data_IF_411865147873
#
_entry.id   IF_411865147873
#
_cell.length_a   1.000
_cell.length_b   1.000
_cell.length_c   1.000
_cell.angle_alpha   90.00
_cell.angle_beta   90.00
_cell.angle_gamma   90.00
#
_symmetry.space_group_name_H-M   'P 1'
#
loop_
_entity.id
_entity.type
_entity.pdbx_description
1 polymer ?
#
# COMPACT_ATOMS: atom_id res chain seq x y z
N UNK A 1 -29.46 -38.27 -32.55
CA UNK A 1 -28.20 -38.66 -32.59
C UNK A 1 -27.14 -37.21 -32.45
N UNK A 2 -27.34 -36.40 -33.25
CA UNK A 2 -26.85 -35.15 -33.43
C UNK A 2 -26.46 -33.97 -32.17
N UNK A 3 -27.56 -33.96 -31.67
CA UNK A 3 -28.00 -33.14 -30.76
C UNK A 3 -26.93 -33.29 -29.27
N UNK A 4 -26.69 -34.60 -28.82
CA UNK A 4 -26.43 -34.88 -27.91
C UNK A 4 -24.81 -34.98 -27.78
N UNK A 5 -24.16 -35.12 -29.32
CA UNK A 5 -22.86 -34.73 -29.28
C UNK A 5 -22.01 -33.61 -29.27
N UNK A 6 -22.67 -32.78 -29.80
CA UNK A 6 -23.22 -30.78 -29.52
C UNK A 6 -22.66 -30.61 -27.81
N UNK A 7 -23.68 -30.95 -27.31
CA UNK A 7 -23.64 -30.74 -25.80
C UNK A 7 -22.75 -31.45 -25.18
N UNK A 8 -22.28 -32.19 -25.53
CA UNK A 8 -21.20 -33.10 -24.59
C UNK A 8 -19.55 -32.47 -25.34
N UNK A 9 -19.42 -31.64 -26.43
CA UNK A 9 -18.48 -31.49 -26.86
C UNK A 9 -18.63 -29.80 -25.72
N UNK A 10 -19.62 -28.94 -25.73
CA UNK A 10 -20.10 -27.72 -25.73
C UNK A 10 -19.45 -27.70 -23.45
N UNK A 11 -19.65 -29.04 -23.14
CA UNK A 11 -19.63 -29.02 -21.34
C UNK A 11 -18.27 -29.65 -21.55
N UNK A 12 -17.47 -30.42 -22.45
CA UNK A 12 -15.88 -30.47 -21.93
C UNK A 12 -14.81 -29.37 -22.61
N UNK A 13 -15.41 -28.34 -23.48
CA UNK A 13 -14.74 -27.56 -24.15
C UNK A 13 -15.03 -26.41 -23.04
N UNK A 14 -16.41 -26.12 -22.31
CA UNK A 14 -16.64 -25.64 -21.06
C UNK A 14 -15.34 -25.94 -19.59
N UNK A 15 -15.73 -27.17 -19.38
CA UNK A 15 -14.38 -27.55 -18.31
C UNK A 15 -13.31 -27.54 -19.23
N UNK A 16 -12.62 -27.75 -19.91
CA UNK A 16 -11.46 -27.53 -20.38
C UNK A 16 -10.92 -25.78 -20.35
N UNK A 17 -11.51 -25.05 -20.89
CA UNK A 17 -11.50 -23.91 -20.27
C UNK A 17 -11.22 -23.37 -19.10
N UNK A 18 -12.74 -23.70 -17.96
CA UNK A 18 -12.58 -23.49 -16.71
C UNK A 18 -11.43 -24.01 -16.11
N UNK A 19 -11.00 -25.48 -16.48
CA UNK A 19 -9.52 -25.98 -15.92
C UNK A 19 -8.11 -25.04 -16.11
N UNK A 20 -8.26 -24.38 -17.18
CA UNK A 20 -7.32 -23.40 -17.83
C UNK A 20 -7.42 -22.07 -17.09
N UNK A 21 -8.31 -22.13 -16.27
CA UNK A 21 -8.31 -20.36 -15.85
C UNK A 21 -7.90 -21.02 -14.31
N UNK A 22 -7.69 -21.82 -13.85
CA UNK A 22 -7.43 -21.76 -12.53
C UNK A 22 -6.20 -21.33 -11.96
N UNK A 23 -6.21 -20.85 -11.01
CA UNK A 23 -5.17 -19.83 -10.34
C UNK A 23 -4.08 -20.91 -9.27
N UNK A 24 -3.67 -21.24 -8.56
CA UNK A 24 -2.47 -21.90 -7.91
C UNK A 24 -1.70 -21.17 -6.82
N UNK A 25 -1.68 -21.24 -6.01
CA UNK A 25 -0.24 -20.55 -5.22
C UNK A 25 0.63 -22.06 -4.74
N UNK A 26 1.17 -21.36 -4.56
CA UNK A 26 2.72 -22.32 -3.89
C UNK A 26 3.38 -21.89 -2.89
N UNK A 27 2.98 -22.23 -1.67
CA UNK A 27 3.65 -21.83 -0.43
C UNK A 27 5.21 -22.60 -0.85
N UNK A 28 6.48 -21.90 0.04
CA UNK A 28 7.48 -21.97 0.04
C UNK A 28 8.00 -21.37 1.38
N UNK A 29 7.94 -22.79 2.49
CA UNK A 29 8.03 -21.94 4.15
C UNK A 29 10.00 -21.69 3.88
N UNK A 30 9.99 -20.61 4.34
CA UNK A 30 11.34 -20.27 4.61
C UNK A 30 11.95 -20.34 6.50
N UNK A 31 13.11 -19.79 6.58
CA UNK A 31 13.66 -20.01 8.30
C UNK A 31 13.06 -19.14 9.11
N UNK A 32 12.56 -19.55 10.17
CA UNK A 32 11.93 -17.93 11.70
C UNK A 32 10.50 -18.34 11.18
N UNK A 33 9.75 -19.29 10.41
CA UNK A 33 8.42 -19.25 10.15
C UNK A 33 8.00 -18.30 8.92
N UNK A 34 8.75 -17.56 8.13
CA UNK A 34 8.13 -16.72 7.01
C UNK A 34 7.65 -17.94 6.36
N UNK A 35 6.55 -17.53 5.61
CA UNK A 35 5.75 -18.45 4.43
C UNK A 35 5.96 -17.49 2.97
N UNK A 36 6.46 -17.22 1.85
CA UNK A 36 6.23 -17.15 0.22
C UNK A 36 5.20 -17.70 0.03
N UNK A 37 4.31 -17.12 -0.35
CA UNK A 37 3.50 -17.46 -1.13
C UNK A 37 2.98 -16.78 -2.72
N UNK A 38 3.37 -18.09 -3.39
CA UNK A 38 3.76 -17.70 -4.82
C UNK A 38 2.59 -17.88 -5.89
N UNK A 39 1.71 -17.24 -6.51
CA UNK A 39 0.99 -17.21 -7.30
C UNK A 39 1.49 -16.97 -8.70
N UNK A 40 1.50 -17.96 -9.61
CA UNK A 40 1.93 -17.75 -10.88
C UNK A 40 0.60 -17.10 -12.36
N UNK A 41 0.61 -16.36 -13.10
CA UNK A 41 -0.19 -16.04 -13.95
C UNK A 41 0.38 -15.62 -15.15
N UNK A 42 1.17 -16.85 -16.10
CA UNK A 42 1.62 -17.15 -17.31
C UNK A 42 2.47 -15.56 -17.31
N UNK A 43 2.21 -14.42 -17.21
CA UNK A 43 2.95 -12.82 -17.82
C UNK A 43 3.62 -12.73 -16.32
N UNK A 44 2.73 -12.89 -15.15
CA UNK A 44 2.72 -12.03 -13.89
C UNK A 44 2.86 -13.34 -12.96
N UNK A 45 3.76 -12.58 -12.26
CA UNK A 45 4.39 -13.55 -10.48
C UNK A 45 4.07 -12.30 -9.51
N UNK A 46 2.96 -13.25 -8.69
CA UNK A 46 3.03 -11.93 -7.69
C UNK A 46 3.70 -13.28 -6.45
N UNK A 47 4.45 -12.80 -4.74
CA UNK A 47 4.37 -13.27 -4.01
C UNK A 47 4.42 -12.56 -2.59
N UNK A 48 3.64 -13.08 -2.14
CA UNK A 48 3.03 -12.60 -0.52
C UNK A 48 3.84 -13.31 0.59
N UNK A 49 3.65 -12.63 1.90
CA UNK A 49 4.32 -13.26 2.93
C UNK A 49 3.50 -12.93 4.33
N UNK A 50 3.48 -13.97 4.94
CA UNK A 50 2.94 -14.18 6.05
C UNK A 50 2.89 -13.12 7.19
N UNK A 51 4.44 -12.58 7.46
CA UNK A 51 4.88 -11.29 8.24
C UNK A 51 4.70 -10.26 7.77
N UNK A 52 3.82 -9.69 8.10
CA UNK A 52 3.49 -8.42 8.10
C UNK A 52 2.40 -8.25 7.09
N UNK A 53 1.89 -9.60 6.77
CA UNK A 53 0.78 -10.01 5.66
C UNK A 53 1.23 -9.15 4.60
N UNK A 54 2.15 -8.81 3.72
CA UNK A 54 3.04 -7.80 3.11
C UNK A 54 3.31 -8.80 1.64
N UNK A 55 3.16 -7.73 0.18
CA UNK A 55 3.69 -7.83 -0.94
C UNK A 55 5.20 -7.82 -1.17
N UNK A 56 5.96 -8.79 -1.46
CA UNK A 56 7.16 -9.05 -1.32
C UNK A 56 7.53 -8.81 -2.74
N UNK A 57 7.19 -9.38 -3.91
CA UNK A 57 7.07 -9.12 -5.32
C UNK A 57 6.01 -9.11 -5.96
N UNK A 58 6.33 -8.17 -7.68
CA UNK A 58 5.05 -8.63 -8.39
C UNK A 58 6.00 -7.88 -9.42
N UNK A 59 6.03 -9.15 -10.52
CA UNK A 59 6.72 -9.36 -11.62
C UNK A 59 5.73 -9.24 -12.65
N UNK A 60 6.10 -8.68 -14.00
CA UNK A 60 5.56 -8.74 -14.90
C UNK A 60 6.51 -9.13 -16.19
N UNK A 61 6.00 -9.93 -17.19
CA UNK A 61 7.65 -11.24 -17.44
C UNK A 61 8.44 -11.28 -16.31
N UNK A 62 10.13 -10.72 -16.26
CA UNK A 62 10.81 -10.93 -15.85
C UNK A 62 11.66 -9.83 -14.80
N UNK A 63 10.54 -9.20 -15.12
CA UNK A 63 10.36 -7.16 -14.60
C UNK A 63 10.05 -6.84 -13.31
N UNK A 64 10.56 -6.93 -12.09
CA UNK A 64 10.08 -6.58 -10.71
C UNK A 64 9.64 -5.36 -10.77
N UNK A 65 8.09 -5.16 -10.87
CA UNK A 65 7.97 -3.58 -10.33
C UNK A 65 7.69 -3.17 -9.41
N UNK A 66 8.11 -3.80 -8.05
CA UNK A 66 7.73 -4.02 -6.70
C UNK A 66 9.51 -3.83 -5.93
N UNK A 67 9.43 -3.11 -5.29
CA UNK A 67 10.56 -2.69 -4.35
C UNK A 67 10.23 -3.97 -2.94
N UNK A 68 11.98 -3.70 -3.02
CA UNK A 68 12.15 -4.88 -1.32
C UNK A 68 12.31 -6.20 -1.44
N UNK A 69 12.16 -6.79 -2.19
CA UNK A 69 12.54 -8.16 -1.93
C UNK A 69 13.32 -9.02 -3.46
N UNK A 70 14.46 -8.58 -2.93
CA UNK A 70 15.77 -9.41 -3.53
C UNK A 70 15.95 -10.78 -3.06
N UNK A 71 15.67 -11.03 -1.79
CA UNK A 71 16.13 -12.10 -1.25
C UNK A 71 15.01 -13.02 0.07
N UNK A 72 15.52 -13.94 -0.44
CA UNK A 72 15.08 -14.84 0.41
C UNK A 72 15.49 -15.35 1.47
N UNK A 73 16.31 -14.10 2.39
CA UNK A 73 16.51 -14.04 3.83
C UNK A 73 15.61 -13.10 4.83
N UNK A 74 14.78 -13.56 5.94
CA UNK A 74 14.81 -13.24 6.95
C UNK A 74 15.34 -11.67 7.04
N UNK A 75 16.90 -11.48 7.83
CA UNK A 75 17.47 -10.85 7.52
C UNK A 75 17.23 -9.73 7.52
N UNK A 76 16.14 -9.50 5.43
CA UNK A 76 15.57 -8.25 4.79
C UNK A 76 14.58 -7.70 5.79
N UNK A 77 13.48 -8.76 6.54
CA UNK A 77 12.32 -7.90 6.65
C UNK A 77 12.76 -7.45 8.02
N UNK A 78 13.22 -8.24 9.25
CA UNK A 78 13.19 -7.39 10.04
C UNK A 78 14.59 -6.57 10.32
N UNK A 79 15.38 -6.33 9.36
CA UNK A 79 16.71 -4.96 9.62
C UNK A 79 16.15 -3.38 8.74
N UNK A 80 14.50 -3.40 7.74
CA UNK A 80 14.36 -3.30 6.99
C UNK A 80 13.45 -1.88 7.66
N UNK A 81 14.22 -0.78 7.67
CA UNK A 81 13.16 0.54 8.09
C UNK A 81 12.21 1.00 7.38
N UNK A 82 12.00 0.08 5.71
CA UNK A 82 11.43 1.15 5.18
C UNK A 82 9.58 0.69 4.89
N UNK A 83 9.37 -0.58 5.31
CA UNK A 83 8.06 -1.02 5.57
C UNK A 83 7.66 -1.70 4.33
N UNK A 84 8.94 -2.22 3.20
CA UNK A 84 8.69 -2.52 1.86
C UNK A 84 7.68 -3.85 2.06
N UNK A 85 6.31 -3.58 1.22
CA UNK A 85 5.40 -4.09 1.07
C UNK A 85 4.47 -4.17 2.13
N UNK A 86 4.41 -4.24 3.24
CA UNK A 86 3.86 -4.12 4.61
C UNK A 86 2.71 -3.84 4.70
N UNK A 87 1.82 -4.91 5.47
CA UNK A 87 0.48 -3.63 5.83
C UNK A 87 0.63 -3.53 7.40
N UNK A 88 0.45 -2.02 7.07
CA UNK A 88 1.02 -0.70 8.38
C UNK A 88 -0.39 -0.47 8.83
N UNK A 89 -0.25 -0.22 10.16
CA UNK A 89 -1.36 -0.28 11.29
C UNK A 89 -1.00 -0.23 12.78
N UNK A 90 -2.07 -0.20 13.55
CA UNK A 90 -3.22 0.33 13.34
C UNK A 90 -3.74 1.65 12.70
N UNK A 91 -2.66 2.16 12.52
CA UNK A 91 -2.52 3.67 12.41
C UNK A 91 -1.52 3.99 10.94
N UNK A 92 -1.31 4.18 9.80
CA UNK A 92 -1.26 4.47 8.75
C UNK A 92 -0.18 5.98 8.93
N UNK A 93 0.81 6.14 8.64
CA UNK A 93 1.10 7.38 8.47
C UNK A 93 1.61 8.09 10.18
N UNK A 94 1.96 9.37 10.55
CA UNK A 94 2.14 10.54 11.82
C UNK A 94 1.16 10.22 12.62
N UNK A 95 0.98 10.30 14.08
CA UNK A 95 -0.14 10.95 14.69
C UNK A 95 1.07 11.90 15.45
N UNK A 96 0.70 13.24 15.21
CA UNK A 96 1.72 14.30 16.21
C UNK A 96 2.02 14.32 17.79
N UNK A 97 3.41 14.71 18.25
CA UNK A 97 3.54 14.47 19.47
C UNK A 97 3.10 13.08 20.06
N UNK A 98 2.95 11.91 19.35
CA UNK A 98 2.29 10.83 20.00
C UNK A 98 1.05 10.58 20.86
N UNK A 99 0.38 11.33 20.58
CA UNK A 99 -1.17 11.58 21.36
C UNK A 99 -1.93 12.01 20.55
N UNK A 100 -3.95 12.01 20.99
CA UNK A 100 -4.81 12.22 20.54
C UNK A 100 -5.80 12.26 21.49
N UNK A 101 -7.10 13.05 21.08
CA UNK A 101 -8.34 12.62 21.97
C UNK A 101 -9.42 12.73 21.22
N UNK A 102 -9.82 11.61 21.92
CA UNK A 102 -11.21 11.07 21.88
C UNK A 102 -12.59 10.60 22.67
N UNK A 103 -13.79 11.33 22.58
CA UNK A 103 -14.39 11.33 23.60
C UNK A 103 -14.13 12.07 24.63
N UNK A 104 -12.88 13.22 24.32
CA UNK A 104 -12.77 14.14 25.54
C UNK A 104 -11.62 13.62 26.73
N UNK A 105 -11.34 12.08 26.31
CA UNK A 105 -9.77 11.72 26.71
C UNK A 105 -9.06 11.28 25.83
N UNK A 106 -7.83 11.74 26.70
CA UNK A 106 -6.41 11.68 26.07
C UNK A 106 -6.03 10.82 26.45
N UNK A 107 -5.31 10.21 25.09
CA UNK A 107 -4.85 8.79 24.51
C UNK A 107 -2.88 9.64 24.59
N UNK A 108 -2.57 8.62 25.06
CA UNK A 108 -0.63 8.67 24.87
C UNK A 108 -0.58 7.17 24.41
N UNK A 109 0.44 7.51 23.00
CA UNK A 109 1.19 6.20 22.36
C UNK A 109 2.75 6.00 22.39
N UNK A 110 3.61 5.42 22.25
CA UNK A 110 4.69 5.23 22.42
C UNK A 110 5.37 6.18 20.90
N UNK A 111 6.54 6.81 21.17
CA UNK A 111 6.98 7.83 20.42
C UNK A 111 7.80 6.72 19.18
N UNK A 112 8.07 7.05 18.18
CA UNK A 112 8.76 5.84 17.58
C UNK A 112 9.53 6.51 15.86
N UNK A 113 9.25 8.04 16.21
CA UNK A 113 9.78 8.60 15.27
C UNK A 113 9.73 10.57 15.45
N UNK A 114 10.67 10.55 16.22
CA UNK A 114 10.93 11.53 16.97
C UNK A 114 10.28 12.24 18.38
N UNK A 115 9.47 13.09 18.24
CA UNK A 115 8.09 12.62 19.25
C UNK A 115 6.97 12.65 18.72
N UNK A 116 6.85 12.24 17.69
CA UNK A 116 5.68 11.29 17.10
C UNK A 116 5.67 10.02 17.28
N UNK A 117 4.37 9.32 17.32
CA UNK A 117 4.11 7.63 17.11
C UNK A 117 3.66 8.25 15.06
N UNK A 118 4.47 6.84 14.49
CA UNK A 118 4.07 6.51 13.02
C UNK A 118 4.18 4.73 12.80
N UNK A 119 3.18 4.88 11.87
CA UNK A 119 3.12 3.74 11.69
C UNK A 119 2.50 2.49 12.89
N UNK A 120 1.37 2.67 13.75
CA UNK A 120 1.25 1.73 14.78
C UNK A 120 2.05 1.98 16.06
N UNK A 121 3.16 2.32 15.67
CA UNK A 121 4.57 2.63 16.80
C UNK A 121 5.31 1.59 16.88
N UNK A 122 6.18 1.24 17.75
CA UNK A 122 7.60 0.32 17.42
C UNK A 122 6.90 -1.19 17.75
N UNK A 123 5.83 -1.55 18.04
CA UNK A 123 4.68 -2.71 17.86
C UNK A 123 3.73 -3.30 16.89
N UNK A 124 4.06 -1.85 15.82
CA UNK A 124 3.14 -2.09 14.61
C UNK A 124 2.85 -3.48 14.09
N UNK A 125 1.80 -3.92 13.14
CA UNK A 125 1.33 -4.99 12.69
C UNK A 125 2.13 -5.45 11.10
N UNK A 126 2.86 -4.64 10.71
CA UNK A 126 4.29 -4.52 10.15
C UNK A 126 5.65 -5.81 10.15
N UNK A 127 5.44 -6.11 11.85
CA UNK A 127 6.32 -6.71 12.42
C UNK A 127 6.24 -7.55 12.83
N UNK A 128 4.72 -8.22 12.12
CA UNK A 128 4.20 -9.61 13.11
C UNK A 128 3.96 -10.54 11.81
N UNK A 129 3.79 -11.75 12.56
CA UNK A 129 3.73 -13.00 12.01
C UNK A 129 1.76 -13.02 11.80
N UNK A 130 1.23 -13.18 10.66
CA UNK A 130 -0.04 -13.51 10.28
C UNK A 130 -0.50 -14.99 10.23
N UNK A 131 -1.75 -15.71 10.74
CA UNK A 131 -2.23 -17.04 10.49
C UNK A 131 -2.73 -16.23 9.16
N UNK A 132 -3.03 -17.40 8.28
CA UNK A 132 -3.50 -17.56 6.97
C UNK A 132 -4.32 -18.35 6.35
N UNK A 133 -4.67 -18.30 5.40
CA UNK A 133 -6.09 -19.33 4.67
C UNK A 133 -5.53 -19.11 2.87
N UNK A 134 -5.79 -19.67 2.34
CA UNK A 134 -5.30 -19.87 0.83
C UNK A 134 -7.03 -20.46 0.34
N UNK A 135 -7.22 -19.54 -0.76
CA UNK A 135 -8.39 -20.43 -1.50
C UNK A 135 -8.55 -19.88 -3.02
N UNK A 136 -8.37 -21.17 -3.54
CA UNK A 136 -8.37 -20.99 -5.00
C UNK A 136 -9.19 -20.93 -5.71
N UNK A 137 -9.16 -20.13 -6.53
CA UNK A 137 -10.71 -20.09 -7.70
C UNK A 137 -10.31 -19.96 -9.30
N UNK A 138 -11.26 -20.22 -10.06
CA UNK A 138 -11.19 -19.66 -11.32
C UNK A 138 -10.81 -18.45 -11.38
N UNK A 139 -10.17 -18.13 -11.97
CA UNK A 139 -9.82 -16.72 -12.25
C UNK A 139 -9.15 -16.04 -11.35
N UNK A 140 -8.89 -16.26 -10.14
CA UNK A 140 -8.05 -15.95 -9.11
C UNK A 140 -7.64 -16.62 -7.98
N UNK A 141 -6.67 -16.05 -6.94
CA UNK A 141 -6.30 -16.52 -5.95
C UNK A 141 -6.43 -15.40 -4.87
N UNK A 142 -7.10 -15.97 -3.65
CA UNK A 142 -7.04 -14.98 -2.30
C UNK A 142 -6.38 -15.82 -1.35
N UNK A 143 -5.53 -14.80 -1.00
CA UNK A 143 -4.74 -15.11 0.63
C UNK A 143 -5.27 -14.32 1.36
N UNK A 144 -6.38 -14.74 2.56
CA UNK A 144 -7.00 -14.50 3.48
C UNK A 144 -5.77 -14.39 4.92
N UNK A 145 -5.02 -12.92 5.51
CA UNK A 145 -3.91 -13.08 6.50
C UNK A 145 -4.90 -12.60 7.81
N UNK A 146 -5.28 -13.06 9.05
CA UNK A 146 -5.72 -12.79 10.31
C UNK A 146 -4.58 -12.88 11.12
N UNK A 147 -4.93 -11.57 12.60
CA UNK A 147 -4.45 -11.50 13.35
C UNK A 147 -5.48 -10.47 14.44
N UNK A 148 -5.02 -10.51 15.89
CA UNK A 148 -5.86 -9.39 17.07
C UNK A 148 -4.56 -8.94 16.69
N UNK A 149 -4.94 -7.34 16.77
CA UNK A 149 -3.99 -5.95 17.52
C UNK A 149 -4.48 -5.85 19.11
N UNK A 150 -3.91 -6.01 19.97
CA UNK A 150 -3.97 -5.86 20.87
C UNK A 150 -3.86 -4.15 21.79
N UNK A 151 -4.47 -3.35 22.55
CA UNK A 151 -4.64 -2.44 23.31
C UNK A 151 -3.60 -2.15 23.78
N UNK A 152 -2.95 -3.25 24.66
CA UNK A 152 -1.72 -3.45 25.72
C UNK A 152 -0.43 -3.04 24.74
N UNK A 153 -0.50 -3.66 23.47
CA UNK A 153 0.61 -3.80 22.26
C UNK A 153 1.17 -1.98 21.68
N UNK A 154 0.13 -1.50 21.40
CA UNK A 154 0.12 0.03 20.78
C UNK A 154 -0.37 0.90 21.35
N UNK A 155 -0.73 0.73 22.44
CA UNK A 155 -1.81 1.69 23.55
C UNK A 155 -2.81 2.78 23.14
N UNK A 156 -3.41 2.16 21.70
CA UNK A 156 -4.77 2.32 21.18
C UNK A 156 -6.41 1.94 21.68
N UNK A 157 -6.91 2.35 22.34
CA UNK A 157 -8.11 2.25 22.75
C UNK A 157 -8.73 0.90 22.27
N UNK A 158 -8.97 -0.09 22.57
CA UNK A 158 -9.77 -1.66 21.85
C UNK A 158 -8.74 -2.03 20.96
N UNK A 159 -9.11 -3.75 21.62
CA UNK A 159 -8.61 -4.78 20.43
C UNK A 159 -9.43 -4.88 19.55
N UNK A 160 -8.61 -5.02 18.32
CA UNK A 160 -9.18 -5.47 16.78
C UNK A 160 -9.33 -6.76 16.17
N UNK A 161 -9.89 -7.49 16.05
CA UNK A 161 -9.72 -8.52 15.30
C UNK A 161 -9.29 -8.20 13.52
N UNK A 162 -8.49 -8.36 12.70
CA UNK A 162 -7.99 -7.95 11.64
C UNK A 162 -8.15 -8.94 10.32
N UNK A 163 -8.56 -8.59 9.77
CA UNK A 163 -8.30 -9.43 7.97
C UNK A 163 -7.89 -8.86 7.18
N UNK A 164 -6.70 -9.23 6.67
CA UNK A 164 -5.76 -8.68 5.22
C UNK A 164 -6.20 -9.43 4.46
N UNK A 165 -6.75 -9.33 3.00
CA UNK A 165 -7.20 -10.20 1.86
C UNK A 165 -6.50 -9.29 0.85
N UNK A 166 -5.73 -10.23 -0.09
CA UNK A 166 -4.94 -9.98 -0.68
C UNK A 166 -5.40 -10.88 -2.29
N UNK A 167 -5.85 -10.31 -2.81
CA UNK A 167 -6.65 -11.40 -4.32
C UNK A 167 -5.40 -11.11 -5.43
N UNK A 168 -5.16 -11.97 -6.34
CA UNK A 168 -4.74 -11.79 -7.26
C UNK A 168 -5.40 -12.26 -8.63
N UNK A 169 -5.31 -12.10 -9.50
CA UNK A 169 -6.40 -12.76 -10.83
C UNK A 169 -5.56 -12.69 -12.23
N UNK A 170 -6.41 -13.13 -13.06
CA UNK A 170 -5.94 -13.49 -14.41
C UNK A 170 -5.90 -11.65 -15.32
N UNK A 171 -6.24 -10.58 -14.95
CA UNK A 171 -6.64 -9.27 -15.44
C UNK A 171 -5.41 -9.40 -14.45
N UNK A 172 -4.14 -9.39 -14.41
CA UNK A 172 -2.93 -8.75 -13.81
C UNK A 172 -2.72 -7.89 -12.72
N UNK A 173 -4.45 -7.94 -11.99
CA UNK A 173 -4.83 -7.25 -10.76
C UNK A 173 -4.74 -7.90 -9.20
N UNK A 174 -3.64 -6.77 -8.54
CA UNK A 174 -4.31 -7.27 -6.85
C UNK A 174 -4.78 -6.55 -6.77
N UNK A 175 -5.51 -6.88 -5.59
CA UNK A 175 -6.56 -6.85 -4.24
C UNK A 175 -6.25 -6.58 -2.94
N UNK A 176 -5.92 -5.41 -2.16
CA UNK A 176 -6.18 -5.60 -0.91
C UNK A 176 -7.63 -5.55 -0.64
N UNK A 177 -8.01 -6.09 0.56
CA UNK A 177 -8.92 -5.73 1.53
C UNK A 177 -8.97 -5.71 2.88
N UNK A 178 -9.31 -5.05 3.55
CA UNK A 178 -9.37 -5.00 5.03
C UNK A 178 -10.44 -4.60 5.69
N UNK A 179 -10.67 -6.33 6.36
CA UNK A 179 -12.03 -6.16 7.25
C UNK A 179 -11.20 -6.26 8.94
N UNK A 180 -12.16 -5.32 9.59
CA UNK A 180 -11.64 -5.54 10.91
C UNK A 180 -13.12 -4.82 12.07
N UNK A 181 -12.92 -5.10 13.33
CA UNK A 181 -13.97 -5.12 14.04
C UNK A 181 -12.93 -4.64 15.49
N UNK A 182 -13.34 -3.53 16.26
CA UNK A 182 -12.68 -3.29 17.48
C UNK A 182 -13.60 -3.06 18.91
N UNK A 183 -13.26 -3.70 19.79
CA UNK A 183 -13.94 -3.98 20.98
C UNK A 183 -14.39 -2.58 21.63
N UNK A 184 -13.37 -1.42 20.81
CA UNK A 184 -13.80 -0.32 21.92
C UNK A 184 -13.60 0.59 20.68
N UNK A 185 -13.81 2.07 20.95
CA UNK A 185 -14.29 3.18 19.58
C UNK A 185 -12.75 3.24 20.09
N UNK A 186 -12.06 3.65 18.58
CA UNK A 186 -10.88 3.84 19.03
C UNK A 186 -10.15 4.57 17.21
N UNK A 187 -8.91 4.59 16.73
CA UNK A 187 -8.54 4.84 15.78
C UNK A 187 -8.24 3.49 15.00
N UNK A 188 -8.43 3.70 13.37
CA UNK A 188 -7.65 2.55 12.77
C UNK A 188 -7.77 2.93 11.21
N UNK A 189 -6.61 2.96 10.80
CA UNK A 189 -6.35 3.87 9.42
C UNK A 189 -5.49 2.87 8.98
N UNK A 190 -5.62 1.44 8.62
CA UNK A 190 -4.54 0.22 8.04
C UNK A 190 -4.27 0.75 6.78
N UNK A 191 -2.87 0.34 6.02
CA UNK A 191 -2.59 0.73 4.85
C UNK A 191 -1.85 -0.38 4.12
N UNK A 192 -1.28 -0.43 3.10
CA UNK A 192 0.08 -1.08 2.17
C UNK A 192 1.13 -0.22 1.51
N UNK A 193 2.18 -0.75 2.84
CA UNK A 193 3.47 0.08 2.06
C UNK A 193 4.38 -0.56 0.83
N UNK A 194 3.30 -0.74 0.06
CA UNK A 194 4.38 -1.07 -1.39
C UNK A 194 5.19 -0.04 -2.20
N UNK A 195 6.18 -0.16 -2.74
CA UNK A 195 7.14 0.76 -3.48
C UNK A 195 7.30 0.40 -4.48
N UNK A 196 6.66 0.82 -5.39
CA UNK A 196 6.61 0.70 -7.08
C UNK A 196 7.57 1.27 -8.02
N UNK A 197 7.82 0.47 -8.74
CA UNK A 197 9.54 1.55 -9.91
C UNK A 197 8.31 0.57 -11.65
N UNK A 198 8.14 1.21 -12.25
CA UNK A 198 7.81 0.60 -13.53
C UNK A 198 8.96 0.92 -14.42
N UNK A 199 10.04 0.73 -14.01
CA UNK A 199 11.39 1.02 -14.80
C UNK A 199 11.87 -0.39 -15.14
N UNK A 200 11.78 -0.68 -16.47
CA UNK A 200 12.85 -2.17 -16.60
C UNK A 200 14.08 -2.35 -16.39
N UNK A 201 15.04 -1.32 -16.09
CA UNK A 201 16.27 -1.05 -15.57
C UNK A 201 16.68 -0.55 -14.30
N UNK A 202 15.90 -0.85 -13.03
CA UNK A 202 15.81 -0.34 -11.93
C UNK A 202 16.60 1.31 -11.76
N UNK A 203 16.27 2.51 -12.56
CA UNK A 203 16.14 3.29 -12.70
C UNK A 203 15.45 4.30 -11.94
N UNK A 204 15.74 5.73 -11.57
CA UNK A 204 15.14 6.57 -10.23
C UNK A 204 13.57 6.35 -11.02
N UNK A 205 12.71 7.32 -10.28
CA UNK A 205 10.96 7.24 -11.22
C UNK A 205 10.60 8.58 -11.78
N UNK A 206 11.94 9.34 -11.60
CA UNK A 206 11.74 10.79 -12.66
C UNK A 206 10.89 10.73 -14.07
N UNK A 207 10.94 9.66 -14.79
CA UNK A 207 10.29 9.32 -15.90
C UNK A 207 8.94 8.61 -15.85
N UNK A 208 8.31 8.68 -14.33
CA UNK A 208 7.01 8.19 -14.32
C UNK A 208 6.23 9.69 -14.27
N UNK A 209 4.94 9.77 -14.54
CA UNK A 209 3.47 10.53 -14.30
C UNK A 209 2.67 10.03 -13.75
N UNK A 210 2.07 10.85 -12.85
CA UNK A 210 0.75 10.24 -12.15
C UNK A 210 -0.27 11.77 -12.62
N UNK A 211 -1.21 10.94 -12.62
CA UNK A 211 -2.65 11.77 -13.31
C UNK A 211 -3.79 10.86 -12.29
N UNK A 212 -4.82 12.16 -12.07
CA UNK A 212 -6.02 11.93 -11.57
C UNK A 212 -6.91 13.14 -11.55
N UNK A 213 -8.51 12.80 -11.16
CA UNK A 213 -9.27 14.22 -11.58
C UNK A 213 -8.80 14.90 -10.82
N UNK A 214 -7.85 15.08 -9.77
CA UNK A 214 -7.16 16.17 -8.52
C UNK A 214 -6.21 15.13 -8.46
N UNK A 215 -5.18 16.13 -7.90
CA UNK A 215 -3.93 15.96 -7.53
C UNK A 215 -3.85 17.04 -6.79
N UNK A 216 -4.36 17.25 -5.53
CA UNK A 216 -4.44 18.50 -4.49
C UNK A 216 -3.38 17.81 -3.38
N UNK A 217 -2.31 18.36 -3.18
CA UNK A 217 -1.33 17.70 -2.41
C UNK A 217 -1.51 18.97 -1.26
N UNK A 218 -1.53 17.68 0.12
CA UNK A 218 -1.57 18.59 1.38
C UNK A 218 -0.03 19.14 1.79
N UNK A 219 -0.02 20.01 2.53
CA UNK A 219 1.50 20.40 3.03
C UNK A 219 1.92 20.37 3.87
N UNK A 220 3.08 19.70 4.29
CA UNK A 220 3.65 19.24 5.78
C UNK A 220 4.63 20.61 6.40
N UNK A 221 4.15 20.68 7.53
CA UNK A 221 5.40 21.53 8.60
C UNK A 221 6.81 20.48 8.72
N UNK A 222 7.70 21.43 9.35
CA UNK A 222 8.67 21.02 9.68
C UNK A 222 9.22 19.33 10.02
N UNK A 223 7.78 18.67 10.68
CA UNK A 223 8.10 17.70 11.37
C UNK A 223 7.37 16.50 10.61
N UNK A 224 7.23 16.85 9.42
CA UNK A 224 6.36 15.67 8.69
C UNK A 224 4.71 15.36 8.68
N UNK A 225 3.89 16.99 9.32
CA UNK A 225 2.98 17.17 9.57
C UNK A 225 2.27 17.41 8.89
N UNK A 226 0.85 17.08 8.55
CA UNK A 226 0.16 18.13 7.60
C UNK A 226 -0.23 19.48 8.64
N UNK A 227 -0.13 20.65 7.89
CA UNK A 227 0.03 21.90 8.78
C UNK A 227 -1.68 22.34 8.41
N UNK A 228 -2.54 21.77 7.61
CA UNK A 228 -3.93 22.00 7.56
C UNK A 228 -4.70 21.03 6.66
N UNK A 229 -5.56 21.54 6.30
CA UNK A 229 -6.71 20.90 5.44
C UNK A 229 -6.96 21.15 4.24
N UNK A 230 -6.06 22.40 3.98
CA UNK A 230 -5.97 23.36 2.60
C UNK A 230 -5.04 23.13 1.49
N UNK A 231 -5.21 21.83 0.58
CA UNK A 231 -5.01 21.49 -0.51
C UNK A 231 -3.96 22.49 -1.54
N UNK A 232 -3.04 22.09 -1.80
CA UNK A 232 -2.09 22.43 -2.75
C UNK A 232 -2.74 21.54 -4.46
N UNK A 233 -3.23 22.85 -5.29
CA UNK A 233 -3.93 21.86 -6.70
C UNK A 233 -2.52 21.75 -7.50
N UNK A 234 -1.95 20.91 -7.85
CA UNK A 234 -0.77 20.70 -8.05
C UNK A 234 -1.48 20.64 -9.97
N UNK A 235 -2.57 20.34 -10.28
CA UNK A 235 -3.08 20.20 -11.98
C UNK A 235 -3.25 22.10 -12.13
N UNK A 236 -3.49 22.69 -11.02
CA UNK A 236 -3.27 24.19 -11.43
C UNK A 236 -2.05 24.86 -11.22
N UNK A 237 -0.68 24.42 -10.26
CA UNK A 237 0.15 24.91 -10.55
C UNK A 237 1.10 24.07 -11.97
N UNK A 238 0.99 23.35 -11.95
CA UNK A 238 1.36 22.92 -13.42
C UNK A 238 0.60 23.25 -14.73
N UNK A 239 -0.44 23.40 -15.15
CA UNK A 239 -1.24 23.71 -15.82
C UNK A 239 -1.57 21.66 -16.59
N UNK A 240 -1.25 21.06 -16.42
CA UNK A 240 -1.11 19.86 -16.45
C UNK A 240 -2.00 18.80 -15.70
N UNK A 241 -2.99 18.01 -16.15
CA UNK A 241 -3.11 16.41 -15.79
C UNK A 241 -2.62 15.32 -15.56
N UNK A 242 -1.31 15.00 -16.64
CA UNK A 242 -0.52 14.27 -15.95
C UNK A 242 0.78 14.44 -16.24
N UNK A 243 1.14 14.68 -14.74
CA UNK A 243 2.50 15.59 -14.52
C UNK A 243 3.75 14.32 -13.98
N UNK A 244 4.89 14.55 -14.85
CA UNK A 244 6.15 13.98 -13.92
C UNK A 244 6.43 14.43 -12.94
N UNK A 245 6.80 13.00 -12.84
CA UNK A 245 7.78 13.03 -10.47
C UNK A 245 9.14 14.25 -11.17
N UNK A 246 9.44 14.21 -12.21
CA UNK A 246 10.67 15.23 -12.46
C UNK A 246 10.30 16.19 -12.39
N UNK A 247 9.01 16.71 -13.00
CA UNK A 247 8.52 18.38 -13.00
C UNK A 247 8.35 18.77 -11.56
N UNK A 248 7.90 17.79 -10.72
CA UNK A 248 7.59 18.19 -8.96
C UNK A 248 8.80 18.28 -8.45
N UNK A 249 9.93 17.04 -8.82
CA UNK A 249 11.23 17.84 -8.03
C UNK A 249 11.73 18.73 -8.19
N UNK A 250 12.23 19.19 -9.53
CA UNK A 250 12.82 20.16 -10.19
C UNK A 250 11.75 21.66 -10.39
N UNK A 251 10.49 21.34 -9.64
CA UNK A 251 9.41 22.67 -9.41
C UNK A 251 10.23 24.16 -9.22
N UNK A 252 10.11 24.96 -9.93
CA UNK A 252 10.13 26.48 -10.20
C UNK A 252 9.09 27.21 -9.16
N UNK A 253 7.84 26.47 -8.81
CA UNK A 253 6.87 26.74 -7.85
C UNK A 253 7.19 27.43 -6.25
N UNK A 254 7.56 28.31 -5.48
CA UNK A 254 7.89 28.86 -4.96
C UNK A 254 7.43 27.88 -3.25
N UNK A 255 5.89 27.17 -3.55
CA UNK A 255 5.68 26.54 -2.37
C UNK A 255 6.16 24.81 -2.70
N UNK A 256 6.07 24.56 -4.07
CA UNK A 256 5.94 23.16 -4.25
C UNK A 256 7.46 22.99 -4.11
N UNK A 257 8.37 24.17 -4.30
CA UNK A 257 9.98 24.13 -4.12
C UNK A 257 10.56 23.60 -2.73
N UNK A 258 10.24 24.75 -2.14
CA UNK A 258 9.93 24.64 -0.55
C UNK A 258 9.66 22.71 0.18
N UNK A 259 8.84 22.23 -0.52
CA UNK A 259 8.26 21.04 0.22
C UNK A 259 9.06 19.86 -0.31
N UNK A 260 9.74 20.13 -1.36
CA UNK A 260 10.49 18.97 -2.26
C UNK A 260 11.73 18.94 -1.75
N UNK A 261 12.81 20.39 -1.53
CA UNK A 261 13.69 20.65 -0.98
C UNK A 261 13.66 20.01 0.42
N UNK A 262 12.55 20.15 1.00
CA UNK A 262 12.47 20.26 2.46
C UNK A 262 12.45 18.40 3.14
N UNK A 263 11.83 17.82 1.94
CA UNK A 263 11.56 16.11 2.36
C UNK A 263 12.25 15.37 1.57
N UNK A 264 13.40 15.77 -0.10
CA UNK A 264 14.20 15.10 -0.73
C UNK A 264 13.34 14.92 -1.89
N UNK A 265 11.83 14.85 -2.17
CA UNK A 265 10.98 14.37 -2.18
C UNK A 265 9.66 14.61 -2.59
N UNK A 266 9.08 13.76 -2.69
CA UNK A 266 7.37 13.97 -2.27
C UNK A 266 7.03 12.63 -0.78
N UNK A 267 6.20 12.87 0.23
CA UNK A 267 6.06 12.68 1.51
C UNK A 267 4.63 12.90 1.28
N UNK A 268 3.89 13.41 0.75
CA UNK A 268 2.25 14.11 0.75
C UNK A 268 1.02 13.39 0.41
N UNK A 269 0.34 13.57 1.68
CA UNK A 269 -0.99 12.97 1.24
C UNK A 269 -1.81 14.01 -0.37
N UNK A 270 -2.68 12.88 -0.35
CA UNK A 270 -3.83 13.51 -2.17
C UNK A 270 -4.80 13.25 -1.85
N UNK A 271 -5.79 14.44 -2.25
CA UNK A 271 -6.92 14.24 -2.37
C UNK A 271 -7.05 14.10 -4.14
N UNK A 272 -7.14 12.84 -4.74
CA UNK A 272 -7.34 12.39 -5.98
C UNK A 272 -8.68 12.97 -6.56
N UNK A 273 -9.49 13.42 -5.89
CA UNK A 273 -11.34 13.63 -6.82
C UNK A 273 -11.74 12.62 -6.88
N UNK A 274 -11.71 11.37 -6.65
CA UNK A 274 -12.41 9.96 -6.90
C UNK A 274 -11.89 9.15 -6.43
N UNK A 275 -11.92 7.70 -7.42
CA UNK A 275 -11.35 6.85 -6.31
C UNK A 275 -10.21 6.12 -7.56
N UNK A 276 -9.90 6.62 -8.36
CA UNK A 276 -8.87 6.66 -9.39
C UNK A 276 -7.86 7.28 -9.66
N UNK A 277 -5.88 6.62 -9.69
CA UNK A 277 -5.10 7.41 -9.86
C UNK A 277 -4.56 6.65 -10.88
N UNK A 278 -3.85 7.13 -11.74
CA UNK A 278 -2.58 6.74 -12.81
C UNK A 278 -1.45 6.85 -12.66
N UNK A 279 -0.48 5.62 -12.47
CA UNK A 279 1.14 6.14 -12.55
C UNK A 279 1.55 5.57 -14.31
N UNK A 280 1.97 6.06 -14.87
CA UNK A 280 2.81 5.22 -16.21
C UNK A 280 4.00 5.66 -16.32
N UNK A 281 4.56 5.23 -16.66
CA UNK A 281 6.00 5.59 -18.14
C UNK A 281 5.79 4.76 -19.56
N UNK A 282 7.20 5.39 -20.34
CA UNK A 282 7.12 4.58 -21.34
C UNK A 282 6.96 2.89 -21.98
N UNK A 283 6.90 2.27 -20.82
CA UNK A 283 6.52 0.69 -20.81
C UNK A 283 5.16 0.01 -20.34
N UNK A 284 4.75 1.06 -19.28
CA UNK A 284 3.28 0.43 -18.04
C UNK A 284 2.57 1.30 -17.53
N UNK A 285 1.43 1.27 -17.55
CA UNK A 285 0.30 1.69 -17.09
C UNK A 285 0.43 0.99 -15.00
N UNK A 286 -0.10 1.71 -14.23
CA UNK A 286 -0.63 1.51 -13.24
C UNK A 286 -1.54 1.92 -12.77
N UNK A 287 -2.61 1.43 -12.67
CA UNK A 287 -3.76 2.07 -12.72
C UNK A 287 -4.25 1.56 -11.25
N UNK A 288 -4.61 2.36 -10.22
CA UNK A 288 -4.95 2.35 -8.77
C UNK A 288 -6.36 2.56 -8.68
N UNK A 289 -7.44 1.96 -7.70
CA UNK A 289 -8.86 2.42 -7.61
C UNK A 289 -8.86 1.77 -6.10
N UNK A 290 -9.24 3.29 -5.18
CA UNK A 290 -9.72 3.06 -3.80
C UNK A 290 -10.77 3.32 -3.38
N UNK A 291 -11.51 2.99 -2.27
CA UNK A 291 -12.60 3.37 -1.65
C UNK A 291 -12.01 4.27 -0.41
N UNK A 292 -10.49 4.53 -0.45
CA UNK A 292 -10.08 5.52 0.63
C UNK A 292 -9.79 6.94 0.17
N UNK A 293 -10.31 7.69 1.52
CA UNK A 293 -10.22 9.58 0.98
C UNK A 293 -9.01 9.68 -0.01
N UNK A 294 -8.19 9.45 0.81
CA UNK A 294 -6.59 10.08 0.58
C UNK A 294 -5.50 9.13 -0.08
N UNK A 295 -4.43 8.98 -1.01
CA UNK A 295 -3.62 8.31 -1.11
C UNK A 295 -2.31 9.18 -0.61
N UNK A 296 -1.62 9.05 0.06
CA UNK A 296 -0.11 9.19 0.74
C UNK A 296 0.78 8.48 -0.77
N UNK A 297 1.85 9.69 -1.04
CA UNK A 297 2.76 9.51 -1.75
C UNK A 297 3.80 9.51 -1.32
N UNK A 298 4.66 8.99 -1.34
CA UNK A 298 6.34 8.68 -0.63
C UNK A 298 7.33 8.61 -1.87
N UNK A 299 8.44 9.17 -2.05
CA UNK A 299 9.39 8.47 -3.39
C UNK A 299 10.21 8.15 -2.73
N UNK A 300 10.55 7.28 -2.02
CA UNK A 300 11.61 6.87 -1.27
C UNK A 300 12.75 8.00 -0.90
N UNK A 301 12.95 9.13 -0.59
CA UNK A 301 13.60 10.16 -0.38
C UNK A 301 15.10 9.84 0.07
N UNK A 302 15.14 9.07 1.12
CA UNK A 302 16.23 8.65 2.12
C UNK A 302 16.46 7.08 2.60
N UNK A 303 17.94 7.13 2.28
CA UNK A 303 18.40 5.69 2.68
C UNK A 303 19.76 5.71 3.27
N UNK A 304 19.49 6.42 4.54
CA UNK A 304 20.74 6.96 5.28
C UNK A 304 20.80 6.11 6.60
N UNK A 305 19.30 5.76 6.49
CA UNK A 305 19.21 4.62 7.67
C UNK A 305 19.58 3.42 7.57
N UNK A 306 19.54 2.94 6.30
CA UNK A 306 19.38 1.72 6.03
C UNK A 306 21.09 0.91 5.67
N UNK A 307 21.80 0.39 6.42
CA UNK A 307 22.74 -0.13 6.80
C UNK A 307 22.58 -1.74 6.46
N UNK A 308 22.45 -2.33 5.19
CA UNK A 308 22.05 -3.90 4.77
C UNK A 308 22.65 -4.39 3.51
N UNK A 309 24.14 -4.99 3.66
CA UNK A 309 24.11 -5.76 1.79
C UNK A 309 23.35 -6.15 0.69
N UNK A 310 22.08 -5.59 1.67
CA UNK A 310 20.96 -5.66 0.93
C UNK A 310 20.27 -4.09 -0.44
N UNK A 311 21.02 -3.84 0.77
CA UNK A 311 20.66 -2.02 0.40
C UNK A 311 21.01 -2.00 -1.52
N UNK A 312 20.43 -2.16 -2.19
CA UNK A 312 20.53 -1.61 -3.40
C UNK A 312 19.95 -0.31 -3.94
N UNK A 313 19.38 0.30 -3.24
CA UNK A 313 18.22 1.14 -3.49
C UNK A 313 19.09 2.80 -2.83
N UNK A 314 18.46 3.49 -3.80
CA UNK A 314 19.58 4.88 -3.84
C UNK A 314 17.63 5.65 -4.07
N UNK A 315 17.96 7.19 -3.44
CA UNK A 315 16.98 7.76 -3.20
C UNK A 315 16.16 7.82 -5.12
N UNK A 316 14.87 7.72 -4.77
CA UNK A 316 13.73 7.96 -6.06
C UNK A 316 13.93 6.40 -6.64
N UNK A 317 14.56 5.53 -6.15
CA UNK A 317 14.32 4.34 -7.01
C UNK A 317 12.32 3.64 -6.55
N UNK A 318 11.68 4.29 -5.93
CA UNK A 318 10.69 3.90 -5.90
C UNK A 318 9.40 4.90 -5.49
N UNK A 319 8.51 4.49 -5.82
CA UNK A 319 7.19 5.44 -5.03
C UNK A 319 6.18 4.40 -4.20
N UNK A 320 5.54 5.14 -3.60
CA UNK A 320 4.42 4.22 -2.76
C UNK A 320 3.15 5.18 -3.13
N UNK A 321 2.21 4.45 -2.81
CA UNK A 321 0.50 4.80 -2.97
C UNK A 321 -0.36 4.03 -2.30
N UNK A 322 -0.35 4.92 -0.78
CA UNK A 322 -0.98 4.57 0.49
C UNK A 322 -2.00 4.82 0.45
N UNK A 323 -3.05 4.02 0.29
CA UNK A 323 -4.39 4.66 0.15
C UNK A 323 -5.29 4.05 1.92
N UNK A 324 -5.20 5.45 2.47
CA UNK A 324 -5.90 5.30 4.40
C UNK A 324 -6.39 7.06 3.72
N UNK A 325 -6.72 7.07 5.19
CA UNK A 325 -7.10 8.85 5.42
C UNK A 325 -5.90 9.36 5.88
N UNK A 326 -5.88 10.97 5.85
CA UNK A 326 -4.95 12.04 5.87
C UNK A 326 -4.28 11.60 7.41
N UNK A 327 -3.07 11.04 7.40
CA UNK A 327 -2.19 11.38 8.67
C UNK A 327 -2.61 12.52 9.50
N UNK A 328 -2.84 12.24 10.85
CA UNK A 328 -2.97 13.04 11.73
C UNK A 328 -4.65 13.33 11.68
N UNK A 329 -5.43 12.53 11.52
CA UNK A 329 -6.53 13.56 11.11
C UNK A 329 -7.53 13.42 11.95
N UNK A 330 -7.17 13.22 13.02
CA UNK A 330 -7.73 12.93 14.44
C UNK A 330 -6.94 14.67 15.73
N UNK A 331 -5.99 14.71 15.12
CA UNK A 331 -5.45 15.80 16.01
C UNK A 331 -6.16 17.41 14.96
N UNK A 332 -6.45 17.19 13.66
CA UNK A 332 -7.05 17.86 12.70
C UNK A 332 -8.37 18.02 12.87
N UNK A 333 -9.45 17.43 13.12
CA UNK A 333 -10.83 16.86 12.88
C UNK A 333 -11.59 17.13 14.21
N UNK A 334 -10.72 16.21 14.93
CA UNK A 334 -11.16 15.80 16.47
C UNK A 334 -12.40 14.57 15.99
N UNK A 335 -13.20 14.58 16.75
CA UNK A 335 -14.63 13.32 16.53
C UNK A 335 -15.00 13.57 15.31
N UNK A 336 -14.59 14.35 14.23
CA UNK A 336 -14.95 14.26 12.64
C UNK A 336 -13.52 13.71 11.73
N UNK A 337 -12.94 13.07 12.55
CA UNK A 337 -11.75 12.36 11.80
C UNK A 337 -12.48 11.08 10.78
N UNK A 338 -11.70 10.90 9.91
CA UNK A 338 -12.46 9.51 9.07
C UNK A 338 -11.84 8.23 9.29
N UNK A 339 -10.65 8.82 10.38
CA UNK A 339 -10.12 7.33 10.85
C UNK A 339 -10.71 7.01 12.07
N UNK A 340 -11.50 7.37 12.60
CA UNK A 340 -12.44 6.67 13.67
C UNK A 340 -13.40 5.98 13.53
N UNK A 341 -12.74 3.97 14.23
CA UNK A 341 -13.55 3.45 14.42
C UNK A 341 -14.40 3.09 15.71
N UNK A 342 -15.89 3.35 15.54
CA UNK A 342 -16.48 2.76 16.23
C UNK A 342 -17.13 1.84 16.92
N UNK A 343 -16.97 1.27 18.16
CA UNK A 343 -16.74 0.05 18.74
C UNK A 343 -17.99 -1.02 18.35
N UNK A 344 -17.26 -2.18 17.85
CA UNK A 344 -18.05 -3.26 17.15
C UNK A 344 -18.61 -2.82 16.17
N UNK A 345 -18.57 -1.72 15.34
CA UNK A 345 -19.36 -1.53 13.81
C UNK A 345 -17.70 -2.18 13.05
N UNK A 346 -18.36 -2.71 11.70
CA UNK A 346 -17.81 -3.09 11.20
C UNK A 346 -16.69 -2.31 9.76
N UNK A 347 -15.24 -2.36 9.99
CA UNK A 347 -14.35 -1.80 8.98
C UNK A 347 -14.34 -2.68 7.48
N UNK A 348 -14.62 -1.54 6.83
CA UNK A 348 -13.87 -2.22 5.27
C UNK A 348 -13.40 -1.82 4.72
N UNK A 349 -12.49 -1.50 3.90
CA UNK A 349 -11.55 -0.89 3.12
C UNK A 349 -11.25 -1.54 2.05
N UNK A 350 -11.27 -1.29 0.47
CA UNK A 350 -10.87 -2.11 -0.87
C UNK A 350 -10.10 -1.13 -1.71
N UNK A 351 -8.62 -1.36 -1.87
CA UNK A 351 -8.30 -0.87 -2.80
C UNK A 351 -7.51 -1.97 -3.88
N UNK A 352 -7.08 -1.73 -5.15
CA UNK A 352 -7.19 -2.14 -6.19
C UNK A 352 -5.61 -1.82 -7.13
N UNK A 353 -4.51 -3.07 -7.65
CA UNK A 353 -3.35 -2.14 -8.07
C UNK A 353 -3.71 -3.14 -9.66
N UNK A 354 -4.09 -2.66 -10.63
CA UNK A 354 -3.47 -3.14 -12.32
C UNK A 354 -2.88 -2.88 -13.12
N UNK A 355 -1.78 -3.67 -13.55
CA UNK A 355 -0.74 -2.99 -14.22
C UNK A 355 -1.07 -3.41 -15.65
N UNK A 356 -0.97 -2.71 -16.65
CA UNK A 356 -0.72 -3.48 -17.93
C UNK A 356 0.22 -3.08 -18.98
N UNK A 357 1.07 -3.30 -20.07
CA UNK A 357 1.59 -3.05 -20.71
C UNK A 357 1.41 -1.44 -21.54
N UNK A 358 1.96 -0.55 -21.86
CA UNK A 358 1.52 0.80 -22.78
C UNK A 358 1.95 0.10 -24.27
N UNK A 359 0.45 0.14 -25.07
CA UNK A 359 0.61 0.34 -26.14
C UNK A 359 1.10 1.32 -27.01
N UNK A 360 2.91 1.09 -28.04
CA UNK A 360 3.43 1.77 -28.18
C UNK A 360 2.55 2.26 -29.38
#
# INVERSE_FOLDING_TARGET
>A
MIEFYSWKNLLLKCRFERESLMMFAKVESQSNGIDLIKIDNEETKIVFTNYGARIVSWKYDDNNIVLGNVVEADEFYESNPYNFGATVGRYGGRIANATFELDSKKYELDANNGVHNIHGGPNGIDKRFFDYKIEEQVGQVKVIFTTTIQSADDHFPGDIDLEVIHTYNVDHKWTIEYKAKSTEKTLFNPMNHVYFNLNRDNNVIDNHSISSSKLDMYLLGEDNIVKSMEPLSLVNTFQEQNIQFKDIFDSEDAIVKEQMQRFGGIDHPFDIGGNEMTVENKHFILKVNTDMPNIVIYTFNDTTGWKSDFNIYKAHSGFTLETQCIPNDINLLGDQAPSILEANEPFYSKTSYKISEKQL
#
